data_IF_587026535916
#
_entry.id   IF_587026535916
#
_cell.length_a   1.000
_cell.length_b   1.000
_cell.length_c   1.000
_cell.angle_alpha   90.00
_cell.angle_beta   90.00
_cell.angle_gamma   90.00
#
_symmetry.space_group_name_H-M   'P 1'
#
loop_
_entity.id
_entity.type
_entity.pdbx_description
1 polymer ?
#
# COMPACT_ATOMS: atom_id res chain seq x y z
N UNK A 1 19.81 23.77 13.85
CA UNK A 1 19.46 23.48 12.56
C UNK A 1 17.82 23.59 12.25
N UNK A 2 16.84 23.70 12.64
CA UNK A 2 15.39 23.14 12.69
C UNK A 2 15.20 23.05 10.94
N UNK A 3 14.81 21.80 10.95
CA UNK A 3 14.10 21.37 9.68
C UNK A 3 13.16 22.64 9.17
N UNK A 4 13.42 22.66 7.72
CA UNK A 4 12.43 23.52 7.14
C UNK A 4 11.26 23.53 6.98
N UNK A 5 9.98 24.32 7.32
CA UNK A 5 8.74 24.62 7.51
C UNK A 5 7.99 24.16 5.87
N UNK A 6 8.71 23.80 5.07
CA UNK A 6 8.24 23.55 3.44
C UNK A 6 7.79 22.64 3.26
N UNK A 7 7.16 21.32 4.18
CA UNK A 7 6.72 19.68 3.60
C UNK A 7 5.65 19.46 4.67
N UNK A 8 4.82 21.22 5.02
CA UNK A 8 4.09 20.50 5.68
C UNK A 8 2.35 19.83 4.47
N UNK A 9 2.09 18.56 5.19
CA UNK A 9 1.23 17.67 5.10
C UNK A 9 0.96 17.48 3.55
N UNK A 10 1.55 17.08 2.15
CA UNK A 10 0.51 16.37 1.73
C UNK A 10 -0.45 15.54 2.31
N UNK A 11 -1.88 16.12 2.85
CA UNK A 11 -2.59 15.67 3.68
C UNK A 11 -3.34 14.28 3.59
N UNK A 12 -3.40 13.54 5.08
CA UNK A 12 -4.41 12.66 4.73
C UNK A 12 -5.44 12.67 3.75
N UNK A 13 -6.31 13.48 3.95
CA UNK A 13 -7.64 14.10 3.65
C UNK A 13 -7.79 14.00 1.90
N UNK A 14 -6.50 14.03 1.43
CA UNK A 14 -6.17 13.69 -0.14
C UNK A 14 -5.83 12.36 -0.18
N UNK A 15 -6.08 11.21 0.49
CA UNK A 15 -6.16 9.64 0.20
C UNK A 15 -7.25 9.21 0.48
N UNK A 16 -8.48 9.72 1.58
CA UNK A 16 -9.89 9.29 1.41
C UNK A 16 -10.32 10.21 0.45
N UNK A 17 -10.75 9.32 -1.01
CA UNK A 17 -11.69 9.59 -1.94
C UNK A 17 -13.02 9.85 -0.79
N UNK A 18 -13.98 10.10 -1.62
CA UNK A 18 -15.68 9.90 -1.34
C UNK A 18 -16.07 9.31 -1.15
N UNK A 19 -16.10 8.42 0.02
CA UNK A 19 -16.66 7.24 0.99
C UNK A 19 -18.14 6.91 0.03
N UNK A 20 -17.65 6.37 -1.18
CA UNK A 20 -18.81 5.72 -1.75
C UNK A 20 -19.36 4.53 -0.79
N UNK A 21 -20.49 4.00 -0.02
CA UNK A 21 -20.83 2.72 0.57
C UNK A 21 -21.20 1.64 -0.44
N UNK A 22 -19.60 1.13 -0.95
CA UNK A 22 -19.88 0.54 -2.17
C UNK A 22 -20.48 -1.37 -1.97
N UNK A 23 -20.41 -1.51 -0.63
CA UNK A 23 -20.60 -2.82 -0.12
C UNK A 23 -19.54 -3.99 -0.36
N UNK A 24 -18.44 -3.46 -0.78
CA UNK A 24 -17.88 -4.28 -0.75
C UNK A 24 -16.72 -5.40 0.21
N UNK A 25 -16.19 -5.87 -0.21
CA UNK A 25 -15.24 -6.83 0.42
C UNK A 25 -14.05 -5.93 1.06
N UNK A 26 -13.58 -5.34 2.02
CA UNK A 26 -12.49 -4.40 2.60
C UNK A 26 -11.70 -5.52 3.14
N UNK A 27 -10.06 -4.73 3.40
CA UNK A 27 -9.35 -5.24 3.89
C UNK A 27 -8.75 -4.44 4.21
N UNK A 28 -8.34 -4.78 5.78
CA UNK A 28 -7.59 -3.26 6.80
C UNK A 28 -6.06 -3.96 6.79
N UNK A 29 -5.53 -3.41 7.19
CA UNK A 29 -4.11 -3.88 7.13
C UNK A 29 -3.20 -2.87 8.03
N UNK A 30 -2.62 -3.57 9.52
CA UNK A 30 -2.00 -3.01 10.62
C UNK A 30 -0.72 -2.73 9.92
N UNK A 31 -0.14 -1.00 10.29
CA UNK A 31 1.30 -0.82 10.13
C UNK A 31 2.02 -0.51 11.61
N UNK A 32 2.59 -1.96 12.65
CA UNK A 32 2.25 -1.56 13.78
C UNK A 32 4.34 -1.03 14.01
N UNK A 33 4.96 -1.13 12.56
CA UNK A 33 6.09 -0.02 12.35
C UNK A 33 5.98 0.56 11.13
N UNK A 34 7.13 1.58 11.78
CA UNK A 34 7.45 2.50 10.35
C UNK A 34 7.65 1.72 9.47
N UNK A 35 6.36 2.08 8.16
CA UNK A 35 6.31 1.41 6.83
C UNK A 35 6.30 2.43 5.75
N UNK A 36 7.18 2.30 4.91
CA UNK A 36 7.52 3.26 3.77
C UNK A 36 7.56 2.42 2.28
N UNK A 37 6.81 2.72 1.07
CA UNK A 37 6.83 2.57 -0.24
C UNK A 37 8.05 3.13 -0.97
N UNK A 38 8.22 2.69 -1.62
CA UNK A 38 8.85 3.46 -3.32
C UNK A 38 8.15 3.49 -4.28
N UNK A 39 7.66 4.52 -4.68
CA UNK A 39 7.48 5.45 -6.28
C UNK A 39 8.65 6.01 -6.77
N UNK A 40 9.03 5.09 -7.58
CA UNK A 40 10.31 5.58 -8.48
C UNK A 40 11.28 5.98 -7.87
N UNK A 41 12.35 6.40 -7.47
CA UNK A 41 13.72 6.62 -6.69
C UNK A 41 13.07 7.66 -5.37
N UNK A 42 12.11 7.79 -5.06
CA UNK A 42 11.25 8.64 -4.06
C UNK A 42 10.99 7.34 -2.93
N UNK A 43 11.62 7.43 -1.23
CA UNK A 43 10.47 6.74 -0.48
C UNK A 43 9.08 7.76 -0.36
N UNK A 44 7.91 6.81 -0.17
CA UNK A 44 6.58 6.93 -0.08
C UNK A 44 6.17 6.69 1.37
N UNK A 45 6.15 7.54 1.82
CA UNK A 45 5.14 7.13 3.95
C UNK A 45 4.11 6.37 3.64
N UNK A 46 3.24 7.18 3.01
CA UNK A 46 1.54 6.90 2.73
C UNK A 46 1.30 5.25 2.08
N UNK A 47 0.74 5.13 3.00
CA UNK A 47 -0.11 3.41 2.22
C UNK A 47 -0.63 3.42 1.21
N UNK A 48 -0.72 3.94 0.03
CA UNK A 48 -1.04 4.15 -1.40
C UNK A 48 -2.14 2.50 -1.39
N UNK A 49 -3.01 2.03 -2.50
CA UNK A 49 -3.33 1.16 -2.57
C UNK A 49 -2.27 0.15 -3.56
N UNK A 50 -1.30 1.20 -4.43
CA UNK A 50 -0.37 0.48 -6.07
C UNK A 50 0.51 0.47 -4.49
N UNK A 51 0.95 1.02 -3.55
CA UNK A 51 2.06 0.30 -2.89
C UNK A 51 1.80 -0.68 -2.02
N UNK A 52 0.78 -0.87 -1.59
CA UNK A 52 0.60 -1.55 -0.53
C UNK A 52 0.43 -3.14 -1.19
N UNK A 53 -0.50 -3.16 -2.33
CA UNK A 53 -0.78 -4.50 -3.22
C UNK A 53 0.57 -4.75 -4.07
N UNK A 54 1.23 -3.85 -4.84
CA UNK A 54 1.80 -3.68 -5.60
C UNK A 54 3.01 -4.35 -4.81
N UNK A 55 3.94 -4.35 -3.94
CA UNK A 55 4.30 -4.88 -2.43
C UNK A 55 4.00 -6.33 -2.50
N UNK A 56 3.05 -6.57 -1.75
CA UNK A 56 2.55 -7.91 -1.63
C UNK A 56 2.17 -8.70 -2.72
N UNK A 57 1.76 -8.48 -4.24
CA UNK A 57 2.02 -9.07 -5.32
C UNK A 57 3.55 -9.58 -5.22
N UNK A 58 4.26 -8.54 -5.65
CA UNK A 58 5.91 -9.11 -5.96
C UNK A 58 6.27 -9.94 -4.68
N UNK A 59 6.20 -10.27 -3.11
CA UNK A 59 6.59 -10.81 -2.56
C UNK A 59 5.80 -12.11 -2.73
N UNK A 60 4.18 -11.89 -3.22
CA UNK A 60 3.72 -13.50 -3.62
C UNK A 60 4.41 -14.48 -4.53
N UNK A 61 4.80 -13.67 -5.54
CA UNK A 61 5.15 -14.11 -6.34
C UNK A 61 6.75 -14.53 -6.48
N UNK A 62 7.29 -13.76 -5.85
CA UNK A 62 8.98 -14.24 -4.85
C UNK A 62 9.09 -15.75 -4.50
N UNK A 63 7.80 -15.85 -4.14
CA UNK A 63 8.09 -17.01 -3.29
C UNK A 63 7.54 -18.36 -3.74
N UNK A 64 5.72 -18.08 -4.54
CA UNK A 64 5.11 -18.74 -5.24
C UNK A 64 5.70 -19.58 -6.32
N UNK A 65 4.87 -20.77 -6.12
CA UNK A 65 5.40 -21.68 -7.37
C UNK A 65 4.98 -21.04 -9.06
N UNK A 66 5.38 -21.21 -10.14
CA UNK A 66 4.52 -21.00 -11.29
C UNK A 66 3.41 -20.69 -11.03
N UNK A 67 2.85 -21.80 -11.24
CA UNK A 67 1.10 -21.90 -11.11
C UNK A 67 0.65 -20.95 -10.37
N UNK A 68 1.05 -20.52 -9.42
CA UNK A 68 0.64 -19.78 -8.43
C UNK A 68 0.83 -18.47 -8.58
N UNK A 69 1.62 -17.70 -9.12
CA UNK A 69 1.80 -16.34 -9.81
C UNK A 69 0.86 -15.56 -9.99
N UNK A 70 0.68 -14.49 -9.48
CA UNK A 70 -0.36 -13.34 -9.64
C UNK A 70 0.07 -12.59 -10.52
N UNK A 71 -1.10 -13.09 -11.38
CA UNK A 71 -0.65 -12.07 -13.01
C UNK A 71 -1.50 -11.10 -13.12
N UNK A 72 -2.43 -10.30 -11.89
CA UNK A 72 -3.17 -9.53 -11.79
C UNK A 72 -2.51 -8.28 -11.75
N UNK A 73 -2.47 -7.21 -13.00
CA UNK A 73 -2.54 -5.66 -13.01
C UNK A 73 -2.99 -5.22 -11.91
N UNK A 74 -2.68 -4.30 -10.77
CA UNK A 74 -3.01 -3.30 -10.18
C UNK A 74 -3.43 -2.10 -10.18
N UNK A 75 -2.73 -2.23 -11.26
CA UNK A 75 -3.24 -0.63 -12.11
C UNK A 75 -4.53 -0.70 -12.58
N UNK A 76 -4.98 -1.83 -12.89
CA UNK A 76 -6.03 -1.35 -13.68
C UNK A 76 -7.35 -2.12 -12.41
N UNK A 77 -6.82 -2.24 -11.00
CA UNK A 77 -7.64 -2.59 -10.18
C UNK A 77 -8.56 -1.12 -9.67
N UNK A 78 -9.48 -1.08 -9.39
CA UNK A 78 -10.18 -0.18 -8.70
C UNK A 78 -10.04 -0.27 -6.91
N UNK A 79 -8.88 0.21 -6.79
CA UNK A 79 -8.70 0.18 -5.30
C UNK A 79 -9.02 1.55 -4.19
N UNK A 80 -9.76 1.54 -3.38
CA UNK A 80 -9.89 3.18 -2.83
C UNK A 80 -9.32 2.45 -1.07
N UNK A 81 -9.05 4.08 -0.60
CA UNK A 81 -8.33 3.81 0.61
C UNK A 81 -9.96 4.59 1.76
N UNK A 82 -10.47 3.03 2.05
CA UNK A 82 -12.05 3.46 3.00
C UNK A 82 -11.75 4.18 4.17
N UNK A 83 -10.58 4.10 4.83
CA UNK A 83 -10.29 4.69 6.03
C UNK A 83 -9.07 4.42 6.63
N UNK A 84 -8.27 5.13 7.48
CA UNK A 84 -7.02 5.46 7.89
C UNK A 84 -7.14 6.12 9.53
N UNK A 85 -6.62 5.41 10.17
CA UNK A 85 -6.56 5.73 11.72
C UNK A 85 -5.43 5.08 12.48
N UNK A 86 -5.34 5.73 13.97
CA UNK A 86 -4.34 5.75 14.70
C UNK A 86 -2.80 6.33 13.52
N UNK A 87 -3.12 7.49 12.79
CA UNK A 87 -2.60 7.80 12.06
C UNK A 87 -0.99 8.29 12.86
N UNK A 88 0.07 7.60 12.77
CA UNK A 88 1.47 8.31 13.05
C UNK A 88 2.31 8.26 11.53
N UNK A 89 3.04 9.46 11.39
CA UNK A 89 4.16 9.42 10.67
C UNK A 89 5.78 9.77 11.51
N UNK A 90 6.16 8.48 11.91
CA UNK A 90 7.30 8.18 12.57
C UNK A 90 8.64 8.30 12.00
N UNK A 91 9.80 8.55 12.60
CA UNK A 91 11.01 8.77 12.46
C UNK A 91 11.69 7.67 12.53
N UNK A 92 12.64 7.33 11.49
CA UNK A 92 13.57 5.70 12.44
C UNK A 92 14.14 5.81 11.40
N UNK A 93 15.64 5.22 11.70
CA UNK A 93 17.35 5.56 11.56
C UNK A 93 17.07 3.90 10.74
N UNK A 94 17.76 4.12 9.36
CA UNK A 94 18.22 2.80 8.75
C UNK A 94 19.65 3.01 8.54
N UNK A 95 20.13 2.17 8.28
CA UNK A 95 21.57 2.02 8.25
C UNK A 95 21.60 1.59 6.74
N UNK A 96 22.33 2.73 6.20
CA UNK A 96 22.39 3.14 4.48
C UNK A 96 23.58 1.94 3.95
N UNK A 97 23.60 1.74 2.46
CA UNK A 97 25.07 0.54 1.98
C UNK A 97 26.28 1.37 2.41
N UNK A 98 26.61 2.67 2.42
CA UNK A 98 28.15 2.89 3.24
C UNK A 98 28.07 2.82 4.68
N UNK A 99 27.39 2.45 5.47
CA UNK A 99 27.03 2.21 6.97
C UNK A 99 26.70 3.29 7.59
N UNK A 100 26.32 4.49 7.00
CA UNK A 100 25.68 5.62 7.59
C UNK A 100 24.63 5.30 7.85
N UNK A 101 24.20 6.03 9.37
CA UNK A 101 22.79 6.23 9.67
C UNK A 101 22.05 6.89 8.81
N UNK A 102 20.46 6.82 8.20
CA UNK A 102 19.89 7.71 7.13
C UNK A 102 18.37 7.95 7.79
N UNK A 103 18.26 8.87 8.38
CA UNK A 103 16.60 9.52 9.03
C UNK A 103 15.65 9.03 7.47
N UNK A 104 14.77 7.68 7.99
CA UNK A 104 13.51 8.02 7.15
C UNK A 104 12.56 7.94 8.29
N UNK A 105 11.38 8.13 7.02
CA UNK A 105 9.72 7.94 7.54
C UNK A 105 8.75 7.05 7.48
N UNK A 106 8.01 6.46 8.05
CA UNK A 106 7.60 5.72 8.01
C UNK A 106 6.01 5.57 8.53
N UNK A 107 4.87 5.26 7.70
CA UNK A 107 3.40 5.29 8.49
C UNK A 107 3.36 4.09 9.19
N UNK A 108 2.84 4.75 10.82
CA UNK A 108 2.09 3.71 11.61
C UNK A 108 0.74 4.12 11.73
N UNK A 109 0.28 3.01 11.91
CA UNK A 109 -1.54 3.03 12.49
C UNK A 109 -2.08 1.29 11.46
N UNK A 110 -3.18 2.21 11.03
CA UNK A 110 -3.62 0.85 9.82
C UNK A 110 -4.79 1.95 8.92
N UNK A 111 -4.77 1.03 8.14
CA UNK A 111 -5.39 1.91 6.47
C UNK A 111 -6.17 0.52 6.03
N UNK A 112 -7.50 0.83 5.65
CA UNK A 112 -8.55 0.02 5.11
C UNK A 112 -8.25 0.07 3.55
N UNK A 113 -8.60 -0.80 2.97
CA UNK A 113 -9.28 -0.42 1.49
C UNK A 113 -9.93 -1.22 1.43
N UNK A 114 -10.46 -0.87 0.03
CA UNK A 114 -12.17 -1.27 -0.50
C UNK A 114 -11.74 -1.37 -1.96
N UNK A 115 -12.61 -2.69 -2.29
CA UNK A 115 -12.71 -2.34 -3.74
C UNK A 115 -14.04 -1.45 -4.07
N UNK A 116 -13.30 -0.01 -5.42
CA UNK A 116 -13.80 -0.01 -5.90
C UNK A 116 -15.14 -0.32 -6.64
N UNK A 117 -16.16 0.27 -7.20
CA UNK A 117 -17.50 -0.09 -8.05
C UNK A 117 -17.47 -0.84 -8.90
N UNK A 118 -16.20 -0.43 -9.78
CA UNK A 118 -15.88 -0.92 -11.16
C UNK A 118 -15.09 -2.16 -11.12
N UNK A 119 -14.48 -2.52 -9.96
CA UNK A 119 -13.66 -4.01 -9.87
C UNK A 119 -15.27 -4.99 -9.69
N UNK A 120 -16.47 -4.91 -9.92
CA UNK A 120 -17.20 -6.29 -10.29
C UNK A 120 -17.02 -7.15 -11.46
N UNK A 121 -15.83 -7.17 -11.68
CA UNK A 121 -15.90 -8.22 -13.00
C UNK A 121 -14.62 -8.27 -13.30
N UNK A 122 -13.59 -9.08 -11.52
CA UNK A 122 -12.66 -10.08 -12.02
C UNK A 122 -13.30 -11.22 -12.90
N UNK A 123 -12.75 -11.40 -14.21
CA UNK A 123 -13.13 -12.53 -14.68
C UNK A 123 -12.16 -13.58 -13.96
N UNK A 124 -12.87 -14.19 -13.04
CA UNK A 124 -12.40 -15.67 -13.01
C UNK A 124 -12.53 -16.95 -13.81
N UNK A 125 -12.89 -16.51 -14.52
CA UNK A 125 -12.44 -17.55 -16.03
C UNK A 125 -11.06 -17.89 -15.59
N UNK A 126 -10.33 -17.39 -15.47
CA UNK A 126 -8.61 -17.82 -15.54
C UNK A 126 -8.14 -18.19 -14.41
N UNK A 127 -9.17 -18.75 -12.97
CA UNK A 127 -8.83 -19.52 -11.88
C UNK A 127 -9.28 -20.69 -12.12
N UNK A 128 -9.33 -21.94 -13.22
CA UNK A 128 -9.86 -22.68 -13.15
C UNK A 128 -8.87 -23.83 -13.18
N UNK A 129 -7.47 -23.16 -13.12
CA UNK A 129 -6.14 -24.33 -13.16
C UNK A 129 -5.61 -24.80 -11.99
N UNK A 130 -6.17 -24.28 -10.69
CA UNK A 130 -5.81 -25.09 -9.26
C UNK A 130 -6.53 -26.43 -8.88
N UNK A 131 -7.52 -26.84 -9.87
CA UNK A 131 -8.38 -28.00 -9.38
C UNK A 131 -7.96 -29.78 -10.68
N UNK A 132 -6.69 -30.27 -10.09
CA UNK A 132 -6.29 -31.58 -10.46
C UNK A 132 -6.27 -32.52 -9.32
#
# INVERSE_FOLDING_TARGET
MSPPELLQAESYRDLTGPSVDVGGPAVRLPAPHPTTFRKGQRSEPLPTPHGVFGHLRRRWNEYCGADLQMRLDITSCDLLVAAIANKSVEWDVRLGANGKRVPWRGFVGFVEFEAGSACSSLDLSNLAVLTR
#
